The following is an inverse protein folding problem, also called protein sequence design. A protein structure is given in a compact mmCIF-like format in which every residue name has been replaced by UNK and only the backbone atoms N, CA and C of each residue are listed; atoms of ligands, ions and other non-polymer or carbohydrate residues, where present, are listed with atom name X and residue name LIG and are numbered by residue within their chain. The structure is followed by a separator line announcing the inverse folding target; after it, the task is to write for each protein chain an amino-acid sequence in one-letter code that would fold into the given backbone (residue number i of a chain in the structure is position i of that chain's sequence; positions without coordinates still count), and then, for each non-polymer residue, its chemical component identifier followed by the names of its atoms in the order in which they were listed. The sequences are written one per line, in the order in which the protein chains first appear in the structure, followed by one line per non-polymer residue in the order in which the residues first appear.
data_IF_923248750285
#
_entry.id   IF_923248750285
#
_cell.length_a   1.000
_cell.length_b   1.000
_cell.length_c   1.000
_cell.angle_alpha   90.00
_cell.angle_beta   90.00
_cell.angle_gamma   90.00
#
_symmetry.space_group_name_H-M   'P 1'
#
loop_
_entity.id
_entity.type
_entity.pdbx_description
1 polymer ?
#
# COMPACT_ATOMS: atom_id res chain seq x y z
N UNK A 1 11.01 12.73 -11.47
CA UNK A 1 10.00 12.42 -12.33
C UNK A 1 9.19 12.17 -10.87
N UNK A 2 8.27 12.62 -10.27
CA UNK A 2 7.84 12.38 -9.55
C UNK A 2 6.47 11.17 -9.53
N UNK A 3 5.75 11.89 -10.05
CA UNK A 3 4.00 10.85 -10.10
C UNK A 3 4.31 9.83 -11.60
N UNK A 4 4.33 8.52 -10.61
CA UNK A 4 4.03 7.50 -11.83
C UNK A 4 3.02 7.50 -12.37
N UNK A 5 2.81 7.28 -14.11
CA UNK A 5 1.63 7.05 -14.53
C UNK A 5 0.83 6.20 -14.35
N UNK A 6 0.68 5.41 -13.91
CA UNK A 6 -0.07 4.54 -12.87
C UNK A 6 -1.10 4.97 -12.20
N UNK A 7 -0.44 5.64 -11.40
CA UNK A 7 -1.40 6.46 -10.04
C UNK A 7 -0.52 5.78 -8.89
N UNK A 8 0.51 4.86 -9.35
CA UNK A 8 0.88 3.62 -8.10
C UNK A 8 1.74 4.93 -6.84
N UNK A 9 2.00 4.56 -5.98
CA UNK A 9 2.27 5.48 -4.84
C UNK A 9 3.70 5.34 -5.02
N UNK A 10 4.79 6.04 -4.93
CA UNK A 10 5.89 6.27 -4.92
C UNK A 10 6.33 6.12 -3.76
N UNK A 11 7.71 5.30 -3.67
CA UNK A 11 8.59 4.63 -2.40
C UNK A 11 9.43 4.86 -2.84
N UNK A 12 11.21 5.37 -2.34
CA UNK A 12 12.07 4.90 -2.73
C UNK A 12 13.28 4.11 -1.75
N UNK A 13 13.38 3.14 -2.70
CA UNK A 13 14.16 1.65 -1.80
C UNK A 13 15.75 1.72 -2.54
N UNK A 14 16.85 1.27 -1.54
CA UNK A 14 18.60 1.73 -2.14
C UNK A 14 18.60 2.49 -2.74
N UNK A 15 17.86 3.99 -2.91
CA UNK A 15 18.44 4.77 -3.96
C UNK A 15 17.94 4.93 -4.90
N UNK A 16 16.38 4.04 -5.17
CA UNK A 16 16.23 3.99 -6.84
C UNK A 16 14.42 4.22 -6.23
N UNK A 17 13.82 5.12 -7.45
CA UNK A 17 12.23 4.60 -6.79
C UNK A 17 11.56 3.68 -7.68
N UNK A 18 10.56 3.20 -6.70
CA UNK A 18 9.42 1.86 -7.13
C UNK A 18 8.17 2.72 -7.16
N UNK A 19 7.36 2.00 -7.48
CA UNK A 19 5.77 2.26 -7.59
C UNK A 19 5.22 1.64 -6.67
N UNK A 20 4.08 1.33 -6.08
CA UNK A 20 2.95 0.31 -5.53
C UNK A 20 1.53 0.61 -5.65
N UNK A 21 1.04 -0.40 -6.51
CA UNK A 21 -0.01 -0.04 -6.81
C UNK A 21 -1.02 -1.02 -6.51
N UNK A 22 -1.67 -0.69 -5.50
CA UNK A 22 -3.13 -1.28 -5.19
C UNK A 22 -4.03 -1.44 -6.27
N UNK A 23 -3.53 -2.42 -7.24
CA UNK A 23 -4.96 -2.58 -7.98
C UNK A 23 -6.04 -3.26 -7.73
N UNK A 24 -7.08 -3.78 -8.75
CA UNK A 24 -8.33 -4.69 -8.37
C UNK A 24 -7.76 -6.06 -8.11
N UNK A 25 -6.44 -6.14 -9.04
CA UNK A 25 -5.80 -7.51 -8.91
C UNK A 25 -5.30 -8.23 -7.63
N UNK A 26 -4.36 -7.01 -7.47
CA UNK A 26 -3.51 -6.92 -5.96
C UNK A 26 -4.69 -6.78 -5.06
N UNK A 27 -5.36 -6.39 -4.62
CA UNK A 27 -6.72 -6.67 -3.78
C UNK A 27 -7.13 -7.67 -3.71
N UNK A 28 -7.55 -8.47 -4.74
CA UNK A 28 -7.91 -9.74 -5.00
C UNK A 28 -6.81 -10.67 -4.29
N UNK A 29 -5.89 -10.59 -4.99
CA UNK A 29 -4.53 -11.46 -4.19
C UNK A 29 -4.94 -11.56 -2.66
N UNK A 30 -4.51 -10.30 -1.86
CA UNK A 30 -4.68 -10.01 -0.64
C UNK A 30 -5.96 -10.19 0.14
N UNK A 31 -7.03 -10.55 -0.68
CA UNK A 31 -8.20 -11.24 -0.07
C UNK A 31 -8.32 -12.55 0.04
N UNK A 32 -7.65 -12.98 -1.35
CA UNK A 32 -7.55 -14.56 -1.13
C UNK A 32 -6.34 -15.36 -0.63
N UNK A 33 -5.21 -14.13 -0.16
CA UNK A 33 -4.28 -15.02 1.12
C UNK A 33 -4.59 -14.74 2.08
N UNK A 34 -4.94 -13.62 2.41
CA UNK A 34 -5.09 -13.37 4.00
C UNK A 34 -6.56 -13.12 4.54
N UNK A 35 -7.73 -13.73 3.49
CA UNK A 35 -9.17 -13.81 4.25
C UNK A 35 -9.87 -12.54 4.02
N UNK A 36 -8.91 -11.18 3.69
CA UNK A 36 -9.88 -9.84 3.75
C UNK A 36 -8.87 -9.14 3.28
N UNK A 37 -9.37 -8.28 2.38
CA UNK A 37 -8.45 -7.00 1.48
C UNK A 37 -7.88 -6.20 3.23
N UNK A 38 -9.04 -6.00 3.95
CA UNK A 38 -8.81 -5.11 4.88
C UNK A 38 -7.69 -5.81 6.14
N UNK A 39 -7.19 -6.73 5.95
CA UNK A 39 -5.76 -7.24 7.32
C UNK A 39 -4.90 -6.90 6.98
N UNK A 40 -4.11 -5.88 6.55
CA UNK A 40 -2.74 -5.52 6.68
C UNK A 40 -2.23 -5.04 8.14
N UNK A 41 -3.03 -4.36 8.45
CA UNK A 41 -2.84 -4.41 10.26
C UNK A 41 -2.01 -5.75 10.84
N UNK A 42 -3.42 -6.76 10.66
CA UNK A 42 -3.16 -8.06 11.38
C UNK A 42 -1.28 -8.50 10.61
N UNK A 43 -1.58 -8.40 9.69
CA UNK A 43 -0.27 -9.22 8.82
C UNK A 43 0.59 -8.34 9.04
N UNK A 44 1.03 -7.10 9.83
CA UNK A 44 2.16 -6.60 9.79
C UNK A 44 2.37 -6.14 11.62
N UNK A 45 1.50 -6.89 12.13
CA UNK A 45 1.29 -6.82 13.67
C UNK A 45 2.97 -8.20 13.80
N UNK A 46 3.24 -7.45 14.81
CA UNK A 46 4.48 -8.64 15.13
C UNK A 46 4.42 -9.40 15.57
N UNK A 47 2.69 -10.29 16.47
CA UNK A 47 2.87 -11.12 16.85
C UNK A 47 2.01 -12.26 15.10
N UNK A 48 2.50 -12.10 14.07
CA UNK A 48 2.26 -12.95 12.82
C UNK A 48 3.73 -13.47 12.76
N UNK A 49 3.56 -14.48 12.63
CA UNK A 49 5.05 -15.32 12.59
C UNK A 49 5.35 -15.33 10.95
N UNK A 50 4.59 -15.17 9.91
CA UNK A 50 5.17 -14.95 9.13
C UNK A 50 5.14 -13.33 8.44
N UNK A 51 5.22 -12.77 9.69
CA UNK A 51 5.44 -11.07 8.78
C UNK A 51 6.67 -10.77 7.85
N UNK A 52 7.54 -10.94 7.84
CA UNK A 52 8.70 -11.05 6.87
C UNK A 52 8.31 -11.69 5.53
N UNK A 53 7.71 -12.63 5.83
CA UNK A 53 7.44 -13.46 4.58
C UNK A 53 6.33 -12.90 3.57
N UNK A 54 5.08 -12.28 4.25
CA UNK A 54 4.40 -11.34 3.93
C UNK A 54 4.61 -10.06 3.68
N UNK A 55 5.32 -9.11 4.33
CA UNK A 55 5.80 -7.87 3.87
C UNK A 55 6.56 -8.09 2.43
N UNK A 56 7.75 -9.24 2.52
CA UNK A 56 7.78 -9.15 1.20
C UNK A 56 6.98 -9.55 0.15
N UNK A 57 6.02 -10.53 -0.20
CA UNK A 57 5.16 -10.90 -0.78
C UNK A 57 4.54 -9.65 -1.34
N UNK A 58 3.67 -8.96 -0.67
CA UNK A 58 2.99 -7.43 -0.72
C UNK A 58 3.99 -6.56 -1.42
N UNK A 59 5.30 -7.19 -1.21
CA UNK A 59 5.93 -5.79 -1.72
C UNK A 59 6.52 -5.77 -3.20
N UNK A 60 6.35 -7.24 -3.44
CA UNK A 60 6.93 -7.89 -4.49
C UNK A 60 5.34 -7.69 -5.50
N UNK A 61 4.35 -8.11 -4.88
CA UNK A 61 3.08 -8.00 -5.81
C UNK A 61 2.98 -6.33 -6.29
N UNK A 62 2.74 -5.50 -5.47
CA UNK A 62 2.63 -4.43 -5.32
C UNK A 62 3.47 -3.53 -6.51
N UNK A 63 4.88 -4.17 -5.95
CA UNK A 63 5.87 -3.36 -7.16
C UNK A 63 5.33 -3.29 -9.05
N UNK A 64 4.93 -4.94 -8.80
CA UNK A 64 4.60 -5.79 -10.27
C UNK A 64 3.42 -5.27 -11.19
N UNK A 65 2.67 -4.89 -10.27
CA UNK A 65 1.00 -4.44 -10.71
C UNK A 65 1.58 -3.18 -10.93
N UNK A 66 2.30 -1.98 -10.32
CA UNK A 66 2.69 -0.83 -10.78
C UNK A 66 3.48 -1.08 -11.82
N UNK A 67 4.55 -1.89 -11.95
CA UNK A 67 5.23 -2.09 -13.37
C UNK A 67 4.60 -2.72 -14.36
N UNK A 68 3.42 -3.68 -14.41
CA UNK A 68 2.57 -4.24 -15.45
C UNK A 68 1.69 -2.52 -15.78
N UNK A 69 1.41 -2.07 -14.86
CA UNK A 69 0.02 -0.94 -15.41
C UNK A 69 0.62 0.15 -16.03
N UNK A 70 2.40 0.48 -16.47
CA UNK A 70 2.92 1.59 -16.89
C UNK A 70 3.60 0.04 -18.06
N UNK A 71 3.34 -0.80 -18.48
CA UNK A 71 3.93 -1.46 -19.51
C UNK A 71 3.92 -3.00 -19.39
N UNK A 72 2.77 -3.51 -20.28
CA UNK A 72 2.14 -5.34 -19.64
C UNK A 72 3.63 -5.92 -20.08
N UNK A 73 4.65 -5.59 -20.71
CA UNK A 73 5.20 -6.34 -21.40
C UNK A 73 6.74 -6.09 -20.10
N UNK A 74 6.18 -5.61 -19.11
CA UNK A 74 7.32 -5.25 -17.77
C UNK A 74 8.20 -6.50 -17.49
N UNK A 75 9.60 -6.32 -17.08
CA UNK A 75 10.12 -7.56 -16.24
C UNK A 75 9.67 -7.48 -14.84
N UNK A 76 9.30 -8.38 -14.42
CA UNK A 76 8.71 -8.52 -12.94
C UNK A 76 9.72 -8.47 -12.27
N UNK A 77 9.61 -8.23 -10.72
CA UNK A 77 10.62 -8.12 -9.89
C UNK A 77 10.27 -9.84 -9.25
N UNK A 78 11.44 -10.33 -9.14
CA UNK A 78 11.54 -11.28 -8.15
C UNK A 78 11.49 -11.20 -6.53
N UNK A 79 10.40 -12.30 -5.37
CA UNK A 79 9.95 -11.88 -4.46
C UNK A 79 11.58 -12.12 -3.60
N UNK A 80 12.97 -12.67 -4.04
CA UNK A 80 13.78 -12.40 -3.79
C UNK A 80 14.69 -11.54 -3.89
N UNK A 81 14.81 -10.46 -4.66
CA UNK A 81 15.10 -9.17 -5.17
C UNK A 81 14.72 -7.85 -4.51
N UNK A 82 13.01 -8.76 -3.96
CA UNK A 82 12.47 -7.39 -3.38
C UNK A 82 13.09 -7.61 -2.04
N UNK A 83 12.76 -8.64 -1.85
CA UNK A 83 12.90 -8.85 0.14
C UNK A 83 14.75 -8.41 0.13
N UNK A 84 15.39 -7.95 -1.02
CA UNK A 84 16.46 -7.29 -0.58
C UNK A 84 16.44 -6.00 -0.86
N UNK A 85 15.37 -5.28 -1.03
CA UNK A 85 15.04 -4.03 -1.21
C UNK A 85 14.72 -3.49 0.30
N UNK A 86 14.78 -4.31 1.23
CA UNK A 86 14.35 -3.99 2.66
C UNK A 86 15.00 -5.26 3.45
N UNK A 87 15.50 -3.98 4.41
CA UNK A 87 16.02 -4.64 5.78
C UNK A 87 15.62 -3.78 7.28
N UNK A 88 16.55 -4.22 8.37
CA UNK A 88 15.74 -3.88 9.60
C UNK A 88 15.81 -2.10 9.75
N UNK A 89 16.37 -1.83 8.91
CA UNK A 89 16.57 0.02 8.81
C UNK A 89 15.18 0.51 7.92
N UNK A 90 14.78 0.27 7.38
CA UNK A 90 13.48 0.41 6.15
C UNK A 90 12.08 -0.24 6.31
N UNK A 91 12.63 -1.25 7.57
CA UNK A 91 10.92 -2.16 7.26
C UNK A 91 9.94 -1.52 7.44
N UNK A 92 10.19 -0.20 8.85
CA UNK A 92 8.64 0.42 8.83
C UNK A 92 8.56 1.39 7.90
N UNK A 93 9.04 1.84 7.19
CA UNK A 93 8.85 2.85 6.20
C UNK A 93 8.41 2.05 5.09
N UNK A 94 8.83 0.76 4.83
CA UNK A 94 8.34 -0.22 3.58
C UNK A 94 6.76 -0.10 4.00
N UNK A 95 6.44 -0.92 5.52
CA UNK A 95 5.21 -1.33 5.83
C UNK A 95 4.33 -0.20 5.66
N UNK A 96 4.85 0.97 5.75
CA UNK A 96 4.13 2.09 5.98
C UNK A 96 3.73 2.73 4.40
N UNK A 97 4.74 2.90 3.47
CA UNK A 97 4.10 3.18 2.17
C UNK A 97 3.03 1.71 1.53
N UNK A 98 3.30 0.63 2.28
CA UNK A 98 2.01 -0.33 2.19
C UNK A 98 0.76 0.54 2.06
N UNK A 99 0.95 0.61 3.59
CA UNK A 99 -0.49 0.93 3.86
C UNK A 99 -0.96 2.40 2.77
N UNK A 100 -0.04 3.39 2.92
CA UNK A 100 -0.46 4.20 2.02
C UNK A 100 -0.88 3.78 0.46
N UNK A 101 -0.22 2.66 0.10
CA UNK A 101 -0.89 2.49 -1.31
C UNK A 101 -2.22 2.23 -1.01
N UNK A 102 -2.55 1.87 -0.10
CA UNK A 102 -3.89 0.72 0.30
C UNK A 102 -4.53 1.79 0.23
N UNK A 103 -4.04 3.11 1.20
CA UNK A 103 -5.29 3.79 1.37
C UNK A 103 -6.03 4.58 0.00
N UNK A 104 -4.71 4.85 -1.08
CA UNK A 104 -4.75 5.65 -2.01
C UNK A 104 -5.77 5.11 -2.73
N UNK A 105 -5.58 3.87 -3.07
CA UNK A 105 -6.10 2.86 -3.82
C UNK A 105 -7.72 2.62 -3.79
N UNK A 106 -7.97 2.39 -2.41
CA UNK A 106 -8.96 1.99 -1.94
C UNK A 106 -10.23 3.69 -1.99
N UNK A 107 -9.26 5.08 -1.56
CA UNK A 107 -9.99 6.06 -1.38
C UNK A 107 -10.01 7.02 -2.23
N UNK A 108 -9.19 6.49 -3.68
CA UNK A 108 -9.07 7.43 -4.24
C UNK A 108 -8.18 8.36 -3.89
N UNK A 109 -8.04 9.59 -5.32
CA UNK A 109 -7.40 10.43 -5.26
C UNK A 109 -7.76 11.68 -4.02
N UNK A 110 -9.04 11.37 -3.17
CA UNK A 110 -9.46 11.93 -2.86
C UNK A 110 -8.56 12.48 -1.47
N UNK A 111 -7.56 11.67 -1.40
CA UNK A 111 -7.24 11.96 0.31
C UNK A 111 -5.94 12.88 0.31
N UNK A 112 -6.14 13.55 -0.62
CA UNK A 112 -5.03 14.64 -0.19
C UNK A 112 -5.40 15.41 0.12
N UNK A 113 -6.76 15.48 0.49
CA UNK A 113 -7.12 16.35 1.47
C UNK A 113 -6.54 16.21 3.26
N UNK A 114 -6.52 15.56 2.48
CA UNK A 114 -6.18 15.99 3.28
C UNK A 114 -6.53 15.59 4.47
N UNK A 115 -6.33 15.26 4.22
CA UNK A 115 -6.50 15.49 5.25
C UNK A 115 -6.55 15.61 6.23
N UNK A 116 -6.32 15.53 6.16
CA UNK A 116 -6.16 15.64 6.74
C UNK A 116 -6.93 15.25 7.92
N UNK A 117 -7.52 15.11 7.78
CA UNK A 117 -7.31 15.40 8.44
C UNK A 117 -7.89 14.63 9.17
N UNK A 118 -8.15 14.36 9.04
CA UNK A 118 -8.75 14.16 9.60
C UNK A 118 -9.27 13.81 10.13
N UNK A 119 -9.43 13.88 10.18
CA UNK A 119 -9.98 14.09 11.08
C UNK A 119 -10.62 14.08 11.54
N UNK A 120 -10.53 13.82 11.14
CA UNK A 120 -11.46 14.09 11.80
C UNK A 120 -12.45 13.37 11.71
N UNK A 121 -12.08 13.51 11.42
CA UNK A 121 -13.09 13.73 11.74
C UNK A 121 -14.08 12.94 11.85
N UNK A 122 -14.34 12.92 11.72
CA UNK A 122 -15.25 12.85 12.06
C UNK A 122 -15.62 12.59 11.85
N UNK A 123 -15.74 11.97 11.80
CA UNK A 123 -16.72 12.38 11.87
C UNK A 123 -17.30 12.34 12.14
N UNK A 124 -17.31 12.33 11.69
CA UNK A 124 -18.16 12.73 12.18
C UNK A 124 -18.32 12.91 11.33
N UNK A 125 -18.50 12.09 11.77
CA UNK A 125 -19.09 12.79 11.58
C UNK A 125 -19.53 12.59 11.93
N UNK A 126 -19.95 12.09 11.96
CA UNK A 126 -19.87 12.28 11.75
C UNK A 126 -20.41 12.44 12.07
N UNK A 127 -19.99 12.31 11.75
CA UNK A 127 -20.45 13.00 12.13
C UNK A 127 -20.87 13.09 11.46
N UNK A 128 -20.68 13.08 11.13
CA UNK A 128 -21.49 13.92 11.29
C UNK A 128 -21.77 13.64 11.44
N UNK A 129 -22.52 13.61 10.93
CA UNK A 129 -22.40 14.03 11.73
C UNK A 129 -22.82 13.87 11.57
N UNK A 130 -22.98 14.13 11.71
CA UNK A 130 -23.44 14.70 12.18
C UNK A 130 -23.78 14.92 12.09
N UNK A 131 -23.41 14.88 12.16
CA UNK A 131 -23.45 15.30 12.23
C UNK A 131 -23.61 16.02 12.05
N UNK A 132 -24.12 15.90 11.92
CA UNK A 132 -23.94 16.89 12.16
C UNK A 132 -23.50 16.66 12.30
N UNK A 133 -24.50 16.53 12.10
CA UNK A 133 -24.50 16.80 13.01
C UNK A 133 -24.79 16.96 12.86
N UNK A 134 -24.74 17.32 12.42
CA UNK A 134 -24.62 17.16 12.52
C UNK A 134 -24.92 17.47 13.18
#
# INVERSE_FOLDING_TARGET
MGALKSGAFPVELNGKEYGLLFSLNALDEVQEKFGGYDKLSEVFNKDNPNLFKDTRWLLTLLINEALLAEDENAQLLEEKRAGRLIHAGNLQEVQSAIFKSFYRGTAGDNSDTENENDGEETTEEGNRAAVQEN
#
